data_IF_406234932734
#
_entry.id   IF_406234932734
#
_cell.length_a   1.000
_cell.length_b   1.000
_cell.length_c   1.000
_cell.angle_alpha   90.00
_cell.angle_beta   90.00
_cell.angle_gamma   90.00
#
_symmetry.space_group_name_H-M   'P 1'
#
loop_
_entity.id
_entity.type
_entity.pdbx_description
1 polymer ?
#
# COMPACT_ATOMS: atom_id res chain seq x y z
N UNK A 1 -4.25 -15.70 70.63
CA UNK A 1 -4.94 -15.20 69.61
C UNK A 1 -3.85 -15.01 68.85
N UNK A 2 -4.03 -15.71 67.67
CA UNK A 2 -3.08 -16.12 66.41
C UNK A 2 -3.75 -15.24 65.41
N UNK A 3 -3.13 -14.26 64.70
CA UNK A 3 -3.75 -13.41 63.34
C UNK A 3 -3.11 -14.21 62.13
N UNK A 4 -4.01 -15.04 61.70
CA UNK A 4 -3.47 -15.29 60.11
C UNK A 4 -3.29 -14.43 59.24
N UNK A 5 -2.32 -14.20 58.60
CA UNK A 5 -2.61 -12.76 57.65
C UNK A 5 -2.31 -13.38 56.08
N UNK A 6 -3.15 -14.04 55.83
CA UNK A 6 -3.26 -14.31 54.20
C UNK A 6 -2.56 -13.34 53.60
N UNK A 7 -1.35 -13.48 52.70
CA UNK A 7 -0.91 -12.90 51.76
C UNK A 7 -1.97 -13.59 50.50
N UNK A 8 -2.36 -13.01 49.86
CA UNK A 8 -2.72 -13.01 48.64
C UNK A 8 -2.24 -12.92 47.90
N UNK A 9 -1.56 -13.28 47.01
CA UNK A 9 -0.10 -13.15 45.66
C UNK A 9 -0.72 -13.38 44.12
N UNK A 10 -1.13 -11.57 44.17
CA UNK A 10 -1.68 -11.32 42.75
C UNK A 10 -0.89 -11.84 41.61
N UNK A 11 -0.99 -12.68 40.81
CA UNK A 11 0.25 -13.38 39.52
C UNK A 11 -0.44 -12.47 38.42
N UNK A 12 0.60 -11.25 38.45
CA UNK A 12 0.01 -10.57 36.80
C UNK A 12 0.56 -11.65 36.51
N UNK A 13 -0.60 -12.34 35.29
CA UNK A 13 0.28 -12.82 33.98
C UNK A 13 0.09 -11.89 32.78
N UNK A 14 1.38 -11.36 32.86
CA UNK A 14 1.45 -10.29 31.55
C UNK A 14 2.04 -11.59 30.08
N UNK A 15 0.36 -11.27 30.00
CA UNK A 15 0.69 -12.05 28.23
C UNK A 15 1.18 -11.63 27.16
N UNK A 16 2.62 -12.21 26.90
CA UNK A 16 3.28 -11.62 25.95
C UNK A 16 2.47 -11.54 24.31
N UNK A 17 1.83 -10.83 24.07
CA UNK A 17 1.09 -10.45 22.81
C UNK A 17 2.04 -10.73 21.78
N UNK A 18 2.44 -11.88 21.21
CA UNK A 18 3.55 -11.72 20.15
C UNK A 18 2.54 -10.90 18.79
N UNK A 19 3.39 -9.65 18.64
CA UNK A 19 3.11 -9.07 17.43
C UNK A 19 3.28 -10.07 15.79
N UNK A 20 2.15 -9.86 14.86
CA UNK A 20 2.26 -10.05 13.89
C UNK A 20 3.34 -9.85 13.04
N UNK A 21 4.59 -11.10 12.54
CA UNK A 21 5.24 -11.12 11.61
C UNK A 21 4.42 -10.57 10.47
N UNK A 22 5.35 -9.67 9.07
CA UNK A 22 5.10 -9.20 7.90
C UNK A 22 4.27 -10.24 7.28
N UNK A 23 5.26 -11.63 7.66
CA UNK A 23 4.38 -13.13 6.81
C UNK A 23 2.66 -12.89 6.69
N UNK A 24 2.99 -13.14 8.03
CA UNK A 24 1.47 -13.05 8.71
C UNK A 24 0.38 -12.16 8.16
N UNK A 25 0.96 -10.81 8.37
CA UNK A 25 -0.08 -9.63 7.99
C UNK A 25 0.13 -9.62 6.31
N UNK A 26 0.82 -10.03 5.62
CA UNK A 26 0.84 -10.65 4.08
C UNK A 26 -0.29 -11.64 3.71
N UNK A 27 -0.16 -12.39 4.94
CA UNK A 27 -0.88 -13.81 4.66
C UNK A 27 -2.57 -13.77 4.49
N UNK A 28 -2.67 -12.42 5.97
CA UNK A 28 -4.27 -12.00 6.22
C UNK A 28 -5.22 -12.68 5.08
N UNK A 29 -6.32 -13.16 6.18
CA UNK A 29 -7.21 -13.63 4.91
C UNK A 29 -8.56 -12.96 4.81
N UNK A 30 -9.27 -12.13 6.11
CA UNK A 30 -9.78 -10.72 6.30
C UNK A 30 -8.71 -9.71 5.57
N UNK A 31 -9.21 -8.72 4.15
CA UNK A 31 -8.33 -7.43 4.50
C UNK A 31 -9.01 -6.55 5.01
N UNK A 32 -10.38 -6.76 5.52
CA UNK A 32 -10.99 -5.19 5.53
C UNK A 32 -10.75 -4.69 7.41
N UNK A 33 -10.31 -3.64 7.10
CA UNK A 33 -9.94 -2.94 8.35
C UNK A 33 -9.14 -1.44 7.82
N UNK A 34 -8.07 -1.28 8.91
CA UNK A 34 -7.73 0.63 8.90
C UNK A 34 -6.49 0.09 8.83
N UNK A 35 -5.40 0.84 7.43
CA UNK A 35 -3.60 0.54 7.34
C UNK A 35 -3.24 1.80 7.88
N UNK A 36 -2.28 1.47 8.87
CA UNK A 36 -1.59 3.32 8.73
C UNK A 36 -2.28 3.97 9.71
N UNK A 37 -2.40 5.25 9.25
CA UNK A 37 -2.80 6.48 10.22
C UNK A 37 -4.62 6.55 9.64
N UNK A 38 -5.56 6.97 10.66
CA UNK A 38 -6.31 7.50 10.42
C UNK A 38 -6.48 8.68 9.19
N UNK A 39 -7.92 8.23 8.55
CA UNK A 39 -8.50 8.72 7.39
C UNK A 39 -8.83 10.21 7.43
N UNK A 40 -8.40 11.22 6.78
CA UNK A 40 -8.93 12.70 7.34
C UNK A 40 -10.56 12.41 6.73
N UNK A 41 -10.99 13.14 7.03
CA UNK A 41 -12.74 13.63 7.14
C UNK A 41 -12.73 14.59 5.63
N UNK A 42 -13.19 13.42 4.50
CA UNK A 42 -13.54 14.20 3.57
C UNK A 42 -13.87 13.26 2.70
N UNK A 43 -14.87 14.06 1.15
CA UNK A 43 -14.79 13.16 0.23
C UNK A 43 -13.96 12.46 -0.65
N UNK A 44 -13.48 11.15 -0.82
CA UNK A 44 -12.48 10.41 -1.34
C UNK A 44 -12.60 11.19 -2.71
N UNK A 45 -11.73 11.67 -3.66
CA UNK A 45 -11.40 11.52 -5.06
C UNK A 45 -11.45 10.43 -6.32
N UNK A 46 -12.06 10.45 -7.31
CA UNK A 46 -11.69 9.61 -7.99
C UNK A 46 -10.40 9.65 -8.71
N UNK A 47 -9.83 8.48 -9.31
CA UNK A 47 -8.50 8.32 -9.50
C UNK A 47 -8.17 8.99 -10.71
N UNK A 48 -9.09 9.12 -12.21
CA UNK A 48 -9.32 9.50 -13.03
C UNK A 48 -9.50 10.91 -13.01
N UNK A 49 -9.82 11.58 -12.04
CA UNK A 49 -10.13 13.14 -11.84
C UNK A 49 -8.40 13.88 -11.22
N UNK A 50 -7.39 13.06 -10.59
CA UNK A 50 -6.52 13.38 -10.38
C UNK A 50 -5.23 13.30 -11.60
N UNK A 51 -5.34 12.19 -12.19
CA UNK A 51 -4.56 11.89 -12.99
C UNK A 51 -4.82 12.88 -14.30
N UNK A 52 -6.19 13.25 -14.83
CA UNK A 52 -6.64 14.38 -16.17
C UNK A 52 -5.69 15.23 -15.19
N UNK A 53 -5.36 15.97 -14.21
CA UNK A 53 -5.24 17.31 -13.86
C UNK A 53 -4.28 16.49 -13.02
N UNK A 54 -2.77 16.25 -13.51
CA UNK A 54 -1.45 15.53 -12.02
C UNK A 54 -1.02 17.33 -11.79
N UNK A 55 -0.92 17.90 -12.05
CA UNK A 55 -0.08 18.94 -11.65
C UNK A 55 -1.40 20.02 -10.74
N UNK A 56 -1.89 19.90 -10.47
CA UNK A 56 -3.38 20.47 -9.64
C UNK A 56 -2.96 19.72 -8.32
N UNK A 57 -2.66 18.55 -8.13
CA UNK A 57 -2.53 17.58 -6.70
C UNK A 57 -0.96 17.08 -6.37
N UNK A 58 -0.03 17.79 -7.43
CA UNK A 58 1.06 17.11 -6.99
C UNK A 58 1.79 18.09 -5.70
N UNK A 59 2.37 16.78 -5.44
CA UNK A 59 2.80 17.08 -3.66
C UNK A 59 1.72 17.66 -2.42
N UNK A 60 0.53 17.24 -3.26
CA UNK A 60 -0.64 17.58 -1.50
C UNK A 60 -0.98 15.99 -1.45
N UNK A 61 -1.16 16.43 -0.51
CA UNK A 61 -1.98 15.05 0.46
C UNK A 61 -3.18 14.71 -0.50
N UNK A 62 -3.71 13.74 -0.78
CA UNK A 62 -5.10 13.44 -1.51
C UNK A 62 -5.59 12.65 -0.56
N UNK A 63 -7.05 12.42 -1.03
CA UNK A 63 -7.39 11.02 -0.57
C UNK A 63 -8.43 10.53 -1.53
N UNK A 64 -8.15 9.25 -1.97
CA UNK A 64 -8.63 8.41 -3.26
C UNK A 64 -9.28 7.14 -2.63
N UNK A 65 -10.34 7.20 -3.39
CA UNK A 65 -11.41 6.02 -3.69
C UNK A 65 -10.73 4.96 -4.89
N UNK A 66 -10.79 3.27 -5.10
CA UNK A 66 -10.21 2.85 -6.10
C UNK A 66 -10.82 1.80 -5.40
N UNK A 67 -10.51 0.65 -6.60
CA UNK A 67 -10.72 -1.01 -6.32
C UNK A 67 -9.02 -1.40 -6.52
N UNK A 68 -9.06 -2.21 -5.65
CA UNK A 68 -7.25 -2.89 -5.37
C UNK A 68 -7.44 -3.79 -6.93
N UNK A 69 -6.24 -3.73 -7.77
CA UNK A 69 -6.47 -4.32 -9.28
C UNK A 69 -5.04 -5.40 -8.20
N UNK A 70 -3.81 -4.86 -7.92
CA UNK A 70 -2.91 -5.84 -7.44
C UNK A 70 -2.19 -5.57 -5.90
N UNK A 71 -1.88 -6.42 -5.88
CA UNK A 71 -0.88 -6.10 -4.44
C UNK A 71 0.58 -6.64 -4.32
N UNK A 72 1.34 -6.22 -3.93
CA UNK A 72 3.17 -6.41 -3.48
C UNK A 72 3.01 -8.13 -3.08
N UNK A 73 3.53 -8.78 -4.65
CA UNK A 73 3.59 -10.22 -4.11
C UNK A 73 4.95 -10.44 -2.65
N UNK A 74 5.78 -10.16 -2.42
CA UNK A 74 6.50 -10.15 -1.99
C UNK A 74 6.21 -9.81 -0.45
N UNK A 75 5.43 -8.17 -0.23
CA UNK A 75 5.90 -7.98 1.39
C UNK A 75 4.62 -7.24 1.43
N UNK A 76 3.55 -7.06 0.48
CA UNK A 76 2.54 -6.06 0.54
C UNK A 76 3.16 -4.66 0.84
N UNK A 77 4.06 -4.32 -0.18
CA UNK A 77 4.72 -2.61 0.50
C UNK A 77 4.21 -1.54 -0.40
N UNK A 78 3.13 -2.09 -1.62
CA UNK A 78 2.31 -1.56 -2.35
C UNK A 78 1.36 -2.10 -3.04
N UNK A 79 -0.24 -1.30 -3.46
CA UNK A 79 -1.16 -1.93 -3.94
C UNK A 79 -1.22 -1.00 -5.25
N UNK A 80 -1.88 -1.57 -6.34
CA UNK A 80 -2.13 -1.11 -7.62
C UNK A 80 -3.98 -0.61 -7.41
N UNK A 81 -4.34 0.26 -8.02
CA UNK A 81 -6.11 0.61 -7.64
C UNK A 81 -5.81 1.16 -9.28
N UNK A 82 -7.46 1.45 -9.08
CA UNK A 82 -8.00 1.76 -10.14
C UNK A 82 -8.97 2.33 -9.89
N UNK A 83 -9.84 2.91 -11.08
CA UNK A 83 -11.36 2.97 -10.68
C UNK A 83 -12.22 2.27 -11.34
N UNK A 84 -13.50 1.85 -10.99
CA UNK A 84 -14.44 0.45 -11.82
C UNK A 84 -14.56 0.10 -13.33
N UNK A 85 -13.90 1.08 -13.85
CA UNK A 85 -13.77 0.29 -15.50
C UNK A 85 -12.03 0.15 -15.76
N UNK A 86 -11.27 0.12 -14.45
CA UNK A 86 -10.22 -0.31 -14.75
C UNK A 86 -8.90 0.72 -15.74
N UNK A 87 -9.09 1.66 -16.03
CA UNK A 87 -8.48 2.93 -16.80
C UNK A 87 -7.48 3.40 -15.32
N UNK A 88 -6.70 3.57 -15.81
CA UNK A 88 -6.01 4.89 -15.56
C UNK A 88 -5.43 4.28 -13.59
N UNK A 89 -4.72 2.99 -13.63
CA UNK A 89 -4.16 2.39 -12.24
C UNK A 89 -3.31 3.42 -12.06
N UNK A 90 -3.44 3.10 -10.58
CA UNK A 90 -1.98 4.47 -10.02
C UNK A 90 -1.65 3.18 -8.88
N UNK A 91 -0.45 3.06 -8.48
CA UNK A 91 0.40 2.55 -7.95
C UNK A 91 0.32 3.26 -6.21
N UNK A 92 -0.18 2.78 -5.08
CA UNK A 92 0.30 3.32 -4.04
C UNK A 92 1.25 2.79 -2.76
N UNK A 93 1.98 3.14 -2.78
CA UNK A 93 3.53 3.04 -2.37
C UNK A 93 3.13 3.50 -0.63
N UNK A 94 3.61 2.36 0.43
CA UNK A 94 3.78 2.33 1.49
C UNK A 94 5.08 2.67 2.21
N UNK A 95 5.83 2.95 3.29
CA UNK A 95 6.85 2.62 4.04
C UNK A 95 7.18 1.37 4.42
N UNK A 96 8.19 0.67 4.19
CA UNK A 96 8.03 -0.71 4.08
C UNK A 96 8.38 -1.26 5.82
N UNK A 97 7.71 -2.07 5.93
CA UNK A 97 7.13 -2.12 7.50
C UNK A 97 5.99 -1.77 8.09
N UNK A 98 6.05 -0.51 8.00
CA UNK A 98 5.01 0.32 8.47
C UNK A 98 3.52 -0.10 8.18
N UNK A 99 3.25 -0.28 7.17
CA UNK A 99 1.97 -0.99 6.58
C UNK A 99 2.18 -2.49 5.49
N UNK A 100 1.98 -2.75 5.85
CA UNK A 100 1.22 -4.50 5.22
C UNK A 100 0.01 -4.90 4.27
N UNK A 101 -0.22 -4.94 3.15
CA UNK A 101 -1.32 -5.05 2.51
C UNK A 101 -1.35 -6.42 2.56
N UNK A 102 -2.05 -6.95 2.67
CA UNK A 102 -2.39 -8.66 2.53
C UNK A 102 -2.95 -8.79 1.22
N UNK A 103 -2.49 -10.15 0.39
CA UNK A 103 -2.85 -10.68 -0.73
C UNK A 103 -4.25 -10.92 -1.07
N UNK A 104 -4.71 -10.90 -0.23
CA UNK A 104 -6.45 -10.85 -0.11
C UNK A 104 -7.17 -9.52 -0.52
N UNK A 105 -6.10 -8.80 -0.36
CA UNK A 105 -7.28 -6.81 -0.61
C UNK A 105 -7.34 -6.60 -2.15
N UNK A 106 -6.79 -7.86 -2.67
CA UNK A 106 -6.89 -7.77 -4.25
C UNK A 106 -8.54 -7.47 -4.42
N UNK A 107 -9.36 -6.95 -5.47
CA UNK A 107 -10.35 -6.89 -5.63
C UNK A 107 -11.31 -6.80 -5.23
N UNK A 108 -10.84 -5.95 -3.76
CA UNK A 108 -11.79 -4.84 -2.26
C UNK A 108 -11.76 -3.48 -3.05
N UNK A 109 -12.55 -2.79 -2.65
CA UNK A 109 -12.70 -1.40 -2.48
C UNK A 109 -11.73 -0.64 -1.11
N UNK A 110 -11.18 0.20 -2.24
CA UNK A 110 -10.22 0.84 -0.86
C UNK A 110 -10.56 2.27 -1.08
N UNK A 111 -10.27 3.39 0.46
CA UNK A 111 -9.50 4.46 -0.15
C UNK A 111 -8.18 4.47 0.94
N UNK A 112 -7.68 5.14 -0.23
CA UNK A 112 -6.54 5.66 0.48
C UNK A 112 -6.00 7.24 0.91
N UNK A 113 -5.05 7.71 1.62
CA UNK A 113 -4.68 8.71 1.88
C UNK A 113 -3.16 9.13 1.85
N UNK A 114 -2.85 9.78 1.39
CA UNK A 114 -1.31 10.06 1.07
C UNK A 114 -0.87 11.22 0.36
N UNK A 115 0.00 11.69 0.05
CA UNK A 115 0.79 12.14 -1.07
C UNK A 115 1.15 12.16 -2.30
N UNK A 116 0.12 12.57 -3.39
CA UNK A 116 0.35 12.46 -4.82
C UNK A 116 1.64 13.23 -5.10
N UNK A 117 2.45 12.22 -5.81
CA UNK A 117 3.98 12.68 -6.46
C UNK A 117 4.27 12.04 -7.89
N UNK A 118 5.01 12.68 -8.63
CA UNK A 118 5.35 12.12 -9.99
C UNK A 118 6.91 11.57 -9.44
N UNK A 119 7.30 10.49 -9.81
CA UNK A 119 9.16 9.92 -9.88
C UNK A 119 9.29 10.30 -11.29
N UNK A 120 10.29 11.27 -11.86
CA UNK A 120 10.90 10.99 -12.82
C UNK A 120 12.29 10.27 -12.72
N UNK A 121 12.15 9.25 -14.14
CA UNK A 121 13.33 8.65 -14.16
C UNK A 121 14.05 8.40 -15.39
N UNK A 122 15.62 8.73 -15.65
CA UNK A 122 16.28 8.29 -15.77
C UNK A 122 16.29 7.02 -16.93
N UNK A 123 16.92 7.21 -18.23
CA UNK A 123 16.70 5.95 -19.18
C UNK A 123 17.22 4.45 -18.35
N UNK A 124 18.24 4.54 -17.24
CA UNK A 124 18.52 3.06 -16.93
C UNK A 124 17.51 2.68 -15.69
N UNK A 125 17.10 4.02 -15.25
CA UNK A 125 16.01 3.70 -13.97
C UNK A 125 14.65 3.48 -14.57
N UNK A 126 14.49 3.58 -15.58
CA UNK A 126 13.30 2.91 -16.42
C UNK A 126 13.10 2.05 -16.75
N UNK A 127 14.26 1.32 -17.91
CA UNK A 127 14.76 -0.13 -18.12
C UNK A 127 14.29 -0.83 -16.61
N UNK A 128 15.36 -0.52 -15.37
CA UNK A 128 15.30 -1.25 -14.45
C UNK A 128 14.32 -1.60 -13.95
N UNK A 129 13.14 -0.45 -14.08
CA UNK A 129 12.07 -0.37 -13.38
C UNK A 129 11.15 -1.04 -14.02
N UNK A 130 10.70 -1.25 -15.82
CA UNK A 130 10.50 -2.44 -16.23
C UNK A 130 10.82 -3.65 -15.96
N UNK A 131 11.97 -4.21 -15.91
CA UNK A 131 12.67 -5.25 -15.45
C UNK A 131 11.91 -5.83 -14.16
N UNK A 132 11.80 -4.89 -12.83
CA UNK A 132 11.59 -4.77 -11.95
C UNK A 132 9.91 -5.56 -11.88
N UNK A 133 9.25 -4.97 -13.29
CA UNK A 133 7.93 -4.91 -12.72
C UNK A 133 7.34 -6.12 -13.05
N UNK A 134 8.29 -6.70 -14.49
CA UNK A 134 7.92 -8.09 -15.07
C UNK A 134 8.81 -8.66 -14.28
N UNK A 135 9.55 -8.80 -13.26
CA UNK A 135 10.24 -9.92 -12.46
C UNK A 135 9.00 -10.38 -11.08
N UNK A 136 8.33 -9.02 -11.01
CA UNK A 136 7.34 -9.61 -9.66
C UNK A 136 6.01 -9.88 -10.08
N UNK A 137 5.57 -10.18 -11.71
CA UNK A 137 4.76 -10.78 -12.32
C UNK A 137 5.41 -12.35 -12.53
N UNK A 138 6.70 -13.21 -12.36
CA UNK A 138 7.97 -14.19 -13.22
C UNK A 138 7.64 -13.83 -14.45
N UNK A 139 7.84 -12.90 -14.92
CA UNK A 139 8.47 -12.65 -16.11
C UNK A 139 10.16 -11.94 -16.23
N UNK A 140 10.77 -12.85 -17.04
CA UNK A 140 11.66 -12.60 -17.16
C UNK A 140 12.35 -11.55 -18.56
N UNK A 141 12.13 -10.64 -18.66
CA UNK A 141 12.32 -9.82 -19.25
C UNK A 141 13.98 -9.15 -19.86
N UNK A 142 14.35 -9.02 -20.34
CA UNK A 142 16.07 -8.77 -21.47
C UNK A 142 15.85 -7.17 -21.07
N UNK A 143 16.73 -6.84 -20.65
CA UNK A 143 17.25 -5.01 -20.39
C UNK A 143 17.34 -4.21 -21.80
N UNK A 144 18.21 -5.57 -22.36
CA UNK A 144 18.33 -4.60 -23.53
C UNK A 144 17.22 -5.02 -24.77
N UNK A 145 16.21 -5.47 -24.81
CA UNK A 145 15.18 -6.01 -25.25
C UNK A 145 14.25 -4.65 -25.18
N UNK A 146 14.51 -3.61 -24.61
CA UNK A 146 13.52 -2.78 -23.72
C UNK A 146 13.35 -1.59 -24.68
N UNK A 147 12.14 -1.55 -25.26
CA UNK A 147 11.98 -0.02 -25.94
C UNK A 147 11.30 1.20 -24.85
N UNK A 148 11.89 1.67 -24.37
CA UNK A 148 11.09 2.96 -23.84
C UNK A 148 10.46 3.58 -24.65
N UNK A 149 9.14 4.08 -23.99
CA UNK A 149 8.10 5.17 -24.54
C UNK A 149 8.07 6.55 -23.76
N UNK A 150 7.74 7.98 -23.97
CA UNK A 150 7.81 8.55 -23.27
C UNK A 150 7.38 8.87 -21.90
N UNK A 151 5.91 7.92 -22.01
CA UNK A 151 5.47 7.68 -20.19
C UNK A 151 6.17 7.00 -19.34
N UNK A 152 7.22 5.88 -19.70
CA UNK A 152 8.16 4.88 -18.92
C UNK A 152 9.18 5.46 -18.50
N UNK A 153 9.41 7.10 -18.47
CA UNK A 153 9.81 7.95 -17.96
C UNK A 153 9.33 8.90 -16.77
N UNK A 154 8.62 8.53 -16.07
CA UNK A 154 7.58 9.23 -15.34
C UNK A 154 7.03 8.17 -14.57
N UNK A 155 6.63 8.09 -13.06
CA UNK A 155 5.65 7.48 -12.08
C UNK A 155 4.71 8.08 -11.76
N UNK A 156 3.47 8.32 -11.66
CA UNK A 156 3.17 9.04 -10.84
C UNK A 156 1.88 8.20 -9.73
N UNK A 157 2.44 8.40 -8.07
CA UNK A 157 1.99 7.46 -7.58
C UNK A 157 1.51 8.00 -6.30
N UNK A 158 1.07 7.47 -5.34
CA UNK A 158 0.45 8.21 -4.03
C UNK A 158 1.58 7.67 -3.11
N UNK A 159 2.27 8.11 -2.25
CA UNK A 159 3.18 7.71 -1.07
C UNK A 159 2.08 7.82 0.45
N UNK A 160 1.22 6.94 0.32
CA UNK A 160 0.41 6.16 1.22
C UNK A 160 0.69 6.40 2.83
N UNK A 161 -0.21 7.30 3.50
CA UNK A 161 0.34 7.43 5.20
C UNK A 161 -0.98 6.49 5.40
N UNK A 162 -2.26 6.32 5.05
CA UNK A 162 -2.96 5.74 5.42
C UNK A 162 -4.07 5.22 4.07
N UNK A 163 -5.10 3.50 4.66
CA UNK A 163 -5.78 2.70 3.69
C UNK A 163 -6.92 2.69 4.97
N UNK A 164 -8.06 2.42 3.93
CA UNK A 164 -8.98 1.42 4.67
C UNK A 164 -9.51 1.07 3.10
N UNK A 165 -9.51 -0.33 3.83
CA UNK A 165 -9.85 -2.04 2.96
C UNK A 165 -11.57 -1.68 3.58
N UNK A 166 -12.49 -1.94 2.48
CA UNK A 166 -13.87 -2.15 2.35
C UNK A 166 -14.58 -3.53 2.11
#
# INVERSE_FOLDING_TARGET
MNFFRTYFCIILLFGCSRQPSELDLLNKKNPQGSYGNHLQKGVAQKIHVILKKPDEYLNKNVLVSGIIDDVCPMRGCWIQISDKNKTDPIRVKVTDGEIVFPLSAKNHNVTVQGTFVRLDLSKDQAINWKVHLAKEKGIDLDPNSIVLQKEDYYEYRINCTGAKVL
#
